data_IF_016419638347
#
_entry.id   IF_016419638347
#
_cell.length_a   1.000
_cell.length_b   1.000
_cell.length_c   1.000
_cell.angle_alpha   90.00
_cell.angle_beta   90.00
_cell.angle_gamma   90.00
#
_symmetry.space_group_name_H-M   'P 1'
#
loop_
_entity.id
_entity.type
_entity.pdbx_description
1 polymer ?
#
# COMPACT_ATOMS: atom_id res chain seq x y z
N UNK A 1 5.48 16.69 -16.63
CA UNK A 1 4.69 17.35 -16.50
C UNK A 1 3.74 15.70 -15.57
N UNK A 2 2.92 16.02 -14.73
CA UNK A 2 2.22 14.77 -13.83
C UNK A 2 0.72 14.40 -14.59
N UNK A 3 1.14 13.15 -15.21
CA UNK A 3 0.03 12.66 -15.71
C UNK A 3 -0.56 11.65 -15.48
N UNK A 4 -0.28 10.99 -13.87
CA UNK A 4 -1.19 10.00 -13.50
C UNK A 4 -0.60 9.67 -12.23
N UNK A 5 -1.86 9.78 -10.86
CA UNK A 5 -0.77 8.93 -9.70
C UNK A 5 -1.58 7.38 -9.52
N UNK A 6 -0.39 6.84 -9.03
CA UNK A 6 -0.52 5.83 -8.64
C UNK A 6 0.19 4.96 -6.91
N UNK A 7 -1.47 4.88 -6.27
CA UNK A 7 -1.72 4.59 -4.92
C UNK A 7 -1.40 2.92 -4.58
N UNK A 8 -0.78 2.88 -3.08
CA UNK A 8 -0.38 1.70 -2.81
C UNK A 8 -2.21 1.79 -2.11
N UNK A 9 -2.42 0.69 -1.75
CA UNK A 9 -3.85 0.79 -0.62
C UNK A 9 -4.16 0.61 0.59
N UNK A 10 -3.45 -0.16 1.14
CA UNK A 10 -2.93 -0.34 2.61
C UNK A 10 -2.31 0.72 3.48
N UNK A 11 -2.81 1.31 4.06
CA UNK A 11 -2.52 2.22 4.80
C UNK A 11 -2.12 4.03 3.85
N UNK A 12 -2.58 3.53 2.92
CA UNK A 12 -2.61 5.10 1.83
C UNK A 12 -3.96 4.79 1.48
N UNK A 13 -5.01 4.68 0.45
CA UNK A 13 -6.56 4.17 0.32
C UNK A 13 -7.23 4.55 1.43
N UNK A 14 -6.63 3.51 2.19
CA UNK A 14 -7.27 2.55 3.48
C UNK A 14 -6.75 2.87 4.74
N UNK A 15 -7.71 2.88 5.56
CA UNK A 15 -6.88 2.93 6.85
C UNK A 15 -7.11 1.37 7.63
N UNK A 16 -5.94 0.64 6.98
CA UNK A 16 -6.32 -1.04 7.60
C UNK A 16 -5.46 -1.43 8.57
N UNK A 17 -4.25 -0.64 8.85
CA UNK A 17 -2.76 -0.62 9.71
C UNK A 17 -3.70 -1.21 11.34
N UNK A 18 -4.58 -0.13 11.63
CA UNK A 18 -5.08 -0.74 13.61
C UNK A 18 -5.41 -2.41 12.96
N UNK A 19 -6.07 -2.83 11.93
CA UNK A 19 -7.17 -4.03 11.80
C UNK A 19 -5.88 -5.20 11.23
N UNK A 20 -4.63 -5.02 10.60
CA UNK A 20 -3.90 -5.79 10.12
C UNK A 20 -3.33 -6.49 11.46
N UNK A 21 -2.89 -5.39 12.19
CA UNK A 21 -2.13 -5.67 13.66
C UNK A 21 -2.63 -6.09 14.55
N UNK A 22 -4.00 -5.64 14.36
CA UNK A 22 -4.79 -6.64 15.77
C UNK A 22 -5.14 -8.21 15.19
N UNK A 23 -5.16 -7.88 13.71
CA UNK A 23 -5.48 -9.75 13.05
C UNK A 23 -3.79 -10.33 13.36
N UNK A 24 -2.76 -9.57 13.22
CA UNK A 24 -2.13 -10.12 13.10
C UNK A 24 -1.22 -10.94 14.68
N UNK A 25 -1.68 -9.92 15.66
CA UNK A 25 -1.50 -10.06 17.10
C UNK A 25 -2.38 -11.12 17.37
N UNK A 26 -3.56 -11.28 17.18
CA UNK A 26 -4.24 -12.33 17.64
C UNK A 26 -4.33 -13.60 16.91
N UNK A 27 -3.99 -14.04 15.95
CA UNK A 27 -2.83 -14.73 14.81
C UNK A 27 -1.92 -15.80 15.65
N UNK A 28 -1.14 -14.67 16.30
CA UNK A 28 0.18 -14.72 16.97
C UNK A 28 0.04 -15.66 18.34
N UNK A 29 -1.01 -14.90 18.74
CA UNK A 29 -1.21 -15.38 19.96
C UNK A 29 -2.21 -16.68 20.34
N UNK A 30 -2.88 -17.09 19.29
CA UNK A 30 -3.27 -18.05 18.88
C UNK A 30 -2.38 -19.66 18.68
N UNK A 31 -1.37 -18.97 18.27
CA UNK A 31 -0.24 -19.94 18.14
C UNK A 31 0.82 -19.96 19.60
N UNK A 32 0.59 -19.31 20.56
CA UNK A 32 1.29 -19.04 21.60
C UNK A 32 2.67 -18.43 21.40
N UNK A 33 2.40 -17.49 20.68
CA UNK A 33 3.68 -16.75 20.44
C UNK A 33 3.03 -15.56 21.25
N UNK A 34 3.42 -14.59 22.14
CA UNK A 34 2.98 -13.52 22.99
C UNK A 34 4.06 -12.40 21.87
N UNK A 35 3.30 -11.47 22.12
CA UNK A 35 4.44 -10.37 20.69
C UNK A 35 3.70 -8.51 21.69
N UNK A 36 4.81 -8.05 21.59
CA UNK A 36 5.07 -6.94 21.98
C UNK A 36 4.38 -5.91 20.72
N UNK A 37 3.57 -4.57 21.05
CA UNK A 37 2.86 -3.93 20.31
C UNK A 37 3.53 -3.29 19.37
N UNK A 38 5.00 -2.99 19.77
CA UNK A 38 6.16 -2.20 18.93
C UNK A 38 6.68 -3.23 17.97
N UNK A 39 6.63 -4.60 18.28
CA UNK A 39 7.69 -5.82 17.27
C UNK A 39 6.50 -6.03 16.18
N UNK A 40 5.24 -5.44 16.74
CA UNK A 40 4.28 -5.84 15.06
C UNK A 40 4.45 -4.55 13.89
N UNK A 41 5.53 -3.74 14.31
CA UNK A 41 6.02 -2.65 13.14
C UNK A 41 6.49 -3.08 12.16
N UNK A 42 7.34 -4.62 11.78
CA UNK A 42 7.58 -5.00 11.09
C UNK A 42 6.58 -5.23 10.04
N UNK A 43 4.95 -5.57 10.29
CA UNK A 43 3.91 -5.59 9.45
C UNK A 43 3.81 -4.50 8.92
N UNK A 44 4.07 -3.40 9.28
CA UNK A 44 3.86 -2.06 8.45
C UNK A 44 4.66 -1.92 7.37
N UNK A 45 5.89 -2.54 7.36
CA UNK A 45 7.33 -2.15 6.42
C UNK A 45 6.70 -2.79 4.76
N UNK A 46 5.36 -3.08 4.48
CA UNK A 46 5.26 -3.43 2.98
C UNK A 46 5.67 -4.74 3.12
N UNK A 47 6.83 -5.55 3.80
CA UNK A 47 6.99 -6.62 3.54
C UNK A 47 6.09 -8.18 3.45
N UNK A 48 6.45 -9.01 2.25
CA UNK A 48 6.18 -10.16 1.90
C UNK A 48 5.67 -10.59 3.23
N UNK A 49 4.18 -11.43 2.86
CA UNK A 49 3.20 -12.18 4.55
C UNK A 49 4.29 -13.40 4.89
N UNK A 50 5.10 -14.17 3.86
CA UNK A 50 6.17 -15.11 4.31
C UNK A 50 7.24 -14.14 5.00
N UNK A 51 7.45 -13.14 4.58
CA UNK A 51 8.55 -13.62 5.77
C UNK A 51 8.19 -12.66 7.15
N UNK A 52 7.31 -11.52 7.30
CA UNK A 52 6.49 -11.47 8.97
C UNK A 52 6.73 -13.02 8.99
N UNK A 53 5.86 -14.36 8.56
CA UNK A 53 5.47 -15.29 8.86
C UNK A 53 6.66 -15.88 9.75
N UNK A 54 7.67 -15.81 8.75
CA UNK A 54 9.50 -16.62 9.46
C UNK A 54 10.12 -15.70 10.42
N UNK A 55 9.50 -13.97 10.41
CA UNK A 55 9.99 -13.26 11.41
C UNK A 55 9.81 -14.27 12.87
N UNK A 56 8.45 -14.16 13.06
CA UNK A 56 7.80 -14.49 14.38
C UNK A 56 7.74 -16.27 14.68
N UNK A 57 7.51 -16.90 13.77
CA UNK A 57 7.84 -18.20 13.66
C UNK A 57 8.83 -19.25 13.13
N UNK A 58 9.90 -18.22 13.19
CA UNK A 58 11.25 -19.31 12.31
C UNK A 58 11.18 -19.96 10.68
N UNK A 59 11.64 -21.27 10.66
CA UNK A 59 11.30 -21.21 9.47
C UNK A 59 10.37 -22.56 8.94
N UNK A 60 9.41 -21.94 8.41
CA UNK A 60 8.20 -22.81 7.51
C UNK A 60 7.99 -23.27 6.18
N UNK A 61 7.39 -24.43 6.30
CA UNK A 61 6.87 -24.89 4.73
C UNK A 61 5.99 -24.10 3.92
N UNK A 62 6.28 -24.46 2.80
CA UNK A 62 5.80 -23.63 1.91
C UNK A 62 3.97 -23.68 2.39
N UNK A 63 3.29 -25.07 3.01
CA UNK A 63 2.09 -25.29 2.49
C UNK A 63 1.69 -24.38 4.58
N UNK A 64 2.71 -24.47 5.31
CA UNK A 64 2.27 -23.62 6.32
C UNK A 64 2.18 -22.01 6.35
N UNK A 65 3.34 -21.78 5.46
CA UNK A 65 2.76 -20.77 5.05
C UNK A 65 1.19 -19.99 4.20
N UNK A 66 0.95 -21.39 3.00
CA UNK A 66 -0.13 -20.72 3.07
C UNK A 66 -1.17 -21.16 3.73
N UNK A 67 -1.08 -21.77 4.70
CA UNK A 67 -2.43 -22.76 6.24
C UNK A 67 -2.28 -21.14 6.85
N UNK A 68 -1.51 -20.96 7.28
CA UNK A 68 -1.30 -19.85 8.32
C UNK A 68 -1.86 -18.39 7.64
N UNK A 69 -1.46 -18.30 6.42
CA UNK A 69 -1.96 -16.95 5.79
C UNK A 69 -3.33 -16.79 5.77
N UNK A 70 -3.99 -17.98 5.01
CA UNK A 70 -5.58 -17.97 5.23
C UNK A 70 -5.68 -18.01 6.54
N UNK A 71 -5.69 -18.50 7.55
CA UNK A 71 -5.81 -18.49 8.83
C UNK A 71 -6.23 -16.89 9.18
N UNK A 72 -4.69 -16.19 9.14
CA UNK A 72 -4.85 -15.17 9.50
C UNK A 72 -5.55 -14.09 8.91
N UNK A 73 -5.94 -14.03 7.36
CA UNK A 73 -6.79 -13.53 6.62
C UNK A 73 -8.45 -13.55 7.26
N UNK A 74 -8.79 -14.80 7.46
CA UNK A 74 -9.91 -15.05 8.01
C UNK A 74 -9.94 -14.51 9.77
N UNK A 75 -8.82 -14.40 10.32
CA UNK A 75 -9.00 -13.49 11.51
C UNK A 75 -9.36 -11.67 11.38
N UNK A 76 -8.62 -11.51 10.06
CA UNK A 76 -8.75 -9.73 9.65
C UNK A 76 -10.16 -10.06 9.12
N UNK A 77 -10.92 -10.93 8.27
CA UNK A 77 -12.04 -10.47 8.03
C UNK A 77 -13.17 -10.66 9.01
N UNK A 78 -13.18 -11.34 9.77
CA UNK A 78 -14.06 -11.28 11.10
C UNK A 78 -13.62 -10.34 12.05
N UNK A 79 -12.60 -9.69 12.06
CA UNK A 79 -12.45 -8.48 13.24
C UNK A 79 -12.53 -7.29 12.64
N UNK A 80 -12.21 -6.97 11.19
CA UNK A 80 -12.39 -6.36 10.24
C UNK A 80 -13.98 -5.54 10.51
N UNK A 81 -14.57 -4.95 10.83
CA UNK A 81 -16.15 -4.79 10.64
C UNK A 81 -16.31 -3.61 9.63
N UNK A 82 -15.52 -2.61 9.72
CA UNK A 82 -15.48 -2.17 8.78
C UNK A 82 -14.14 -0.96 8.52
N UNK A 83 -13.51 -1.21 7.08
CA UNK A 83 -12.68 -0.19 6.11
C UNK A 83 -13.27 1.01 6.32
N UNK A 84 -11.89 1.86 6.40
CA UNK A 84 -12.41 3.40 6.14
C UNK A 84 -11.36 3.71 5.13
N UNK A 85 -11.91 4.57 3.94
CA UNK A 85 -10.83 5.36 3.69
C UNK A 85 -10.03 6.36 4.04
N UNK A 86 -8.52 6.36 3.59
CA UNK A 86 -7.80 7.77 4.98
C UNK A 86 -8.23 8.68 4.33
N UNK A 87 -8.24 9.66 5.83
CA UNK A 87 -8.68 11.04 5.39
C UNK A 87 -8.19 11.98 4.44
N UNK A 88 -9.32 12.42 3.72
CA UNK A 88 -9.27 13.52 2.34
C UNK A 88 -8.84 12.70 1.16
N UNK A 89 -8.79 11.59 0.86
CA UNK A 89 -8.92 10.14 0.16
C UNK A 89 -9.64 10.87 -1.30
N UNK A 90 -10.42 10.50 -0.66
CA UNK A 90 -11.59 10.69 -1.43
C UNK A 90 -11.82 11.45 -2.25
N UNK A 91 -11.60 13.02 -1.71
CA UNK A 91 -11.89 14.35 -2.12
C UNK A 91 -10.35 14.58 -3.14
N UNK A 92 -9.23 14.07 -2.29
CA UNK A 92 -8.04 14.06 -3.41
C UNK A 92 -8.40 13.26 -4.76
N UNK A 93 -8.86 11.96 -4.76
CA UNK A 93 -9.25 11.62 -5.82
C UNK A 93 -9.95 12.07 -6.77
N UNK A 94 -11.52 12.63 -6.39
CA UNK A 94 -12.21 13.97 -7.31
C UNK A 94 -11.47 14.88 -7.66
N UNK A 95 -10.37 15.21 -6.47
CA UNK A 95 -9.67 16.75 -7.59
C UNK A 95 -8.56 16.46 -8.61
N UNK A 96 -7.81 14.74 -8.52
CA UNK A 96 -7.41 14.07 -9.66
C UNK A 96 -7.84 14.13 -10.93
N UNK A 97 -9.36 13.16 -10.94
CA UNK A 97 -10.02 13.07 -11.65
C UNK A 97 -10.41 14.27 -12.74
N UNK A 98 -10.80 15.42 -11.52
CA UNK A 98 -11.61 16.51 -12.05
C UNK A 98 -10.92 17.30 -12.82
N UNK A 99 -9.30 17.10 -12.48
CA UNK A 99 -7.81 17.61 -13.47
C UNK A 99 -7.22 17.02 -14.44
N UNK A 100 -7.88 16.08 -14.59
CA UNK A 100 -7.47 15.20 -15.91
C UNK A 100 -6.63 14.19 -15.62
N UNK A 101 -5.66 14.28 -14.57
CA UNK A 101 -4.77 13.13 -14.03
C UNK A 101 -5.37 11.53 -13.84
N UNK A 102 -5.03 11.07 -14.25
CA UNK A 102 -5.30 9.60 -14.64
C UNK A 102 -4.93 8.70 -13.08
N UNK A 103 -5.71 7.52 -12.75
CA UNK A 103 -5.52 7.07 -11.39
C UNK A 103 -5.41 5.58 -11.38
N UNK A 104 -4.34 5.13 -10.96
CA UNK A 104 -4.53 3.46 -10.81
C UNK A 104 -4.14 2.79 -9.06
N UNK A 105 -4.30 1.65 -9.12
CA UNK A 105 -3.37 0.81 -7.79
C UNK A 105 -2.76 0.45 -8.01
N UNK A 106 -1.50 0.19 -7.11
CA UNK A 106 -0.56 -0.98 -7.30
C UNK A 106 -0.41 -1.41 -6.00
N UNK A 107 -0.89 -2.52 -5.48
CA UNK A 107 -0.82 -3.33 -3.79
C UNK A 107 -0.13 -4.44 -4.06
N UNK A 108 0.28 -5.02 -3.12
CA UNK A 108 0.37 -6.17 -2.41
C UNK A 108 -0.52 -7.37 -1.89
N UNK A 109 -1.45 -6.63 -2.04
CA UNK A 109 -2.64 -7.60 -1.47
C UNK A 109 -3.12 -8.50 -2.77
N UNK A 110 -3.79 -9.38 -2.66
CA UNK A 110 -4.38 -10.40 -3.73
C UNK A 110 -5.94 -9.84 -4.38
N UNK A 111 -6.12 -9.47 -6.09
CA UNK A 111 -7.23 -9.75 -6.35
C UNK A 111 -8.44 -9.87 -6.00
N UNK A 112 -8.68 -10.80 -5.57
CA UNK A 112 -10.15 -10.94 -4.70
C UNK A 112 -10.29 -9.48 -3.04
N UNK A 113 -9.43 -9.25 -2.63
CA UNK A 113 -9.92 -8.92 -1.63
C UNK A 113 -9.37 -7.52 -1.67
N UNK A 114 -8.54 -6.88 -3.08
CA UNK A 114 -8.59 -6.02 -3.45
C UNK A 114 -9.67 -5.47 -3.84
N UNK A 115 -10.61 -5.84 -5.09
CA UNK A 115 -11.62 -5.69 -6.07
C UNK A 115 -12.71 -5.36 -4.92
N UNK A 116 -12.98 -6.32 -3.97
CA UNK A 116 -13.99 -6.84 -3.04
C UNK A 116 -13.79 -5.36 -1.68
N UNK A 117 -12.42 -4.60 -1.91
CA UNK A 117 -12.34 -3.48 -0.99
C UNK A 117 -12.70 -2.05 -1.49
N UNK A 118 -12.44 -1.94 -2.51
CA UNK A 118 -12.87 -0.69 -3.43
C UNK A 118 -14.15 -0.72 -4.00
N UNK A 119 -15.11 -1.60 -3.97
CA UNK A 119 -16.30 -1.80 -3.96
C UNK A 119 -17.08 -1.52 -2.56
N UNK A 120 -16.83 -1.84 -1.65
CA UNK A 120 -17.43 -1.99 -0.53
C UNK A 120 -16.98 -0.62 0.05
N UNK A 121 -16.14 0.14 -0.53
CA UNK A 121 -15.89 1.56 -0.17
C UNK A 121 -16.23 2.71 -1.34
N UNK A 122 -17.18 1.87 -2.24
CA UNK A 122 -17.64 3.04 -3.50
C UNK A 122 -16.35 3.67 -4.30
N UNK A 123 -15.11 3.59 -4.35
CA UNK A 123 -13.98 3.72 -5.08
C UNK A 123 -13.24 3.56 -6.15
N UNK A 124 -13.75 2.13 -6.13
CA UNK A 124 -13.84 1.48 -7.16
C UNK A 124 -13.87 2.19 -8.57
N UNK A 125 -14.11 3.29 -8.80
CA UNK A 125 -14.56 4.34 -10.26
C UNK A 125 -13.66 5.18 -10.51
N UNK A 126 -13.10 5.25 -9.40
CA UNK A 126 -11.59 6.22 -9.53
C UNK A 126 -10.26 5.61 -10.18
N UNK A 127 -10.37 4.29 -10.44
CA UNK A 127 -9.28 3.28 -10.87
C UNK A 127 -9.25 3.10 -12.05
N UNK A 128 -8.49 3.74 -13.13
CA UNK A 128 -8.44 3.16 -14.55
C UNK A 128 -7.98 1.86 -14.67
N UNK A 129 -6.91 1.35 -13.95
CA UNK A 129 -5.71 0.56 -13.48
C UNK A 129 -5.86 -0.34 -12.05
N UNK A 130 -5.75 -1.38 -11.93
CA UNK A 130 -5.26 -1.98 -10.86
C UNK A 130 -4.72 -3.20 -10.98
N UNK A 131 -3.22 -2.97 -10.06
CA UNK A 131 -2.08 -4.16 -9.52
C UNK A 131 -2.47 -4.49 -8.62
N UNK A 132 -2.30 -5.98 -8.65
CA UNK A 132 -2.43 -7.10 -7.37
C UNK A 132 -1.30 -7.63 -7.25
N UNK A 133 -0.92 -8.01 -6.04
CA UNK A 133 0.09 -8.98 -5.65
C UNK A 133 0.32 -10.65 -6.67
N UNK A 134 -1.07 -10.52 -6.98
CA UNK A 134 -1.34 -11.66 -8.39
C UNK A 134 -0.60 -11.86 -9.20
N UNK A 135 -0.59 -10.21 -9.85
CA UNK A 135 -0.32 -10.00 -11.45
C UNK A 135 1.19 -9.79 -10.95
N UNK A 136 1.70 -10.21 -10.18
CA UNK A 136 3.63 -9.99 -10.12
C UNK A 136 3.72 -11.56 -9.60
N UNK A 137 4.97 -11.70 -9.57
CA UNK A 137 6.35 -12.37 -9.12
C UNK A 137 6.66 -12.26 -8.27
N UNK A 138 7.03 -11.00 -8.29
CA UNK A 138 8.19 -10.34 -6.59
C UNK A 138 7.12 -9.33 -6.33
N UNK A 139 7.00 -9.39 -4.93
CA UNK A 139 6.38 -8.29 -4.39
C UNK A 139 7.82 -6.88 -4.16
N UNK A 140 7.22 -5.80 -3.27
CA UNK A 140 7.88 -4.71 -3.02
C UNK A 140 8.75 -5.21 -1.94
N UNK A 141 9.79 -5.02 -2.06
CA UNK A 141 10.45 -3.55 -3.08
C UNK A 141 10.78 -4.38 -4.29
N UNK A 142 10.53 -4.94 -4.82
CA UNK A 142 10.78 -5.50 -6.31
C UNK A 142 10.04 -4.36 -7.08
N UNK A 143 10.55 -3.46 -8.17
CA UNK A 143 9.41 -2.85 -8.92
C UNK A 143 8.30 -2.92 -9.84
N UNK A 144 8.46 -4.57 -9.77
CA UNK A 144 7.40 -4.84 -10.93
C UNK A 144 5.85 -4.34 -10.78
N UNK A 145 5.08 -4.33 -9.83
CA UNK A 145 3.89 -3.82 -9.37
C UNK A 145 3.82 -2.53 -9.93
N UNK A 146 4.88 -1.70 -9.70
CA UNK A 146 4.77 0.20 -10.43
C UNK A 146 5.26 -0.06 -11.72
N UNK A 147 6.06 -1.13 -12.59
CA UNK A 147 6.10 -1.29 -13.48
C UNK A 147 4.96 -1.47 -14.62
N UNK A 148 4.20 -2.67 -13.88
CA UNK A 148 3.03 -3.19 -14.72
C UNK A 148 1.97 -2.15 -14.59
N UNK A 149 2.02 -1.01 -13.65
CA UNK A 149 0.98 -0.04 -13.71
C UNK A 149 1.16 1.04 -14.26
N UNK A 150 2.47 1.42 -14.75
CA UNK A 150 3.05 2.18 -15.43
C UNK A 150 2.72 1.74 -16.87
N UNK A 151 2.68 0.50 -17.37
CA UNK A 151 2.78 -0.73 -18.76
C UNK A 151 0.91 -0.46 -18.79
N UNK A 152 0.18 -0.58 -18.11
CA UNK A 152 -1.22 -1.02 -17.84
C UNK A 152 -1.70 0.76 -18.01
N UNK A 153 -1.46 1.90 -17.62
CA UNK A 153 -1.29 3.41 -17.78
C UNK A 153 -0.95 3.87 -19.18
N UNK A 154 0.07 2.75 -20.11
CA UNK A 154 0.66 3.35 -21.33
C UNK A 154 1.54 5.04 -20.93
N UNK A 155 1.92 5.07 -19.56
CA UNK A 155 2.60 6.07 -19.22
C UNK A 155 4.12 6.02 -18.90
N UNK A 156 5.32 6.54 -19.20
CA UNK A 156 6.15 6.55 -18.93
C UNK A 156 6.35 6.96 -17.22
N UNK A 157 6.53 6.17 -16.54
CA UNK A 157 7.67 6.15 -15.07
C UNK A 157 7.83 7.66 -14.60
N UNK A 158 8.46 8.60 -15.24
CA UNK A 158 9.21 9.67 -14.79
C UNK A 158 7.70 10.94 -14.87
N UNK A 159 6.70 10.78 -15.47
CA UNK A 159 5.16 11.37 -15.60
C UNK A 159 4.51 10.50 -14.57
N UNK A 160 4.80 9.82 -13.66
CA UNK A 160 4.20 9.06 -12.62
C UNK A 160 3.91 9.46 -11.29
N UNK A 161 3.61 9.77 -10.06
CA UNK A 161 3.47 9.62 -8.81
C UNK A 161 2.98 8.79 -8.46
N UNK A 162 3.94 8.00 -7.47
CA UNK A 162 3.66 6.89 -6.38
C UNK A 162 3.04 7.51 -5.12
N UNK A 163 2.13 7.30 -4.64
CA UNK A 163 1.44 7.58 -3.05
C UNK A 163 1.60 6.32 -2.65
N UNK A 164 2.34 5.85 -1.16
CA UNK A 164 2.95 4.85 -0.41
C UNK A 164 2.80 5.57 1.16
N UNK A 165 3.24 4.43 2.00
CA UNK A 165 3.34 4.70 3.83
C UNK A 165 4.56 3.58 4.30
N UNK A 166 4.99 2.83 3.34
CA UNK A 166 5.79 1.87 3.34
C UNK A 166 7.14 1.73 2.74
N UNK A 167 8.22 1.83 3.40
CA UNK A 167 9.42 1.81 2.92
C UNK A 167 9.79 0.84 1.76
N UNK A 168 9.15 -0.18 1.91
CA UNK A 168 9.20 -1.01 0.88
C UNK A 168 8.77 -0.80 -0.52
N UNK A 169 7.56 -0.19 -0.32
CA UNK A 169 6.80 0.41 -1.32
C UNK A 169 7.27 1.36 -2.09
N UNK A 170 8.04 2.60 -0.94
CA UNK A 170 8.95 3.43 -1.87
C UNK A 170 10.10 3.51 -2.63
N UNK A 171 10.77 2.11 -2.13
CA UNK A 171 11.66 1.58 -2.90
C UNK A 171 11.25 1.43 -4.02
N UNK A 172 10.34 0.36 -3.94
CA UNK A 172 9.53 0.07 -5.15
C UNK A 172 9.36 0.73 -6.24
N UNK A 173 8.63 1.58 -5.69
CA UNK A 173 8.28 2.91 -7.11
C UNK A 173 9.46 3.45 -7.27
N UNK A 174 10.73 3.72 -6.68
CA UNK A 174 11.91 5.28 -6.54
C UNK A 174 12.38 3.93 -7.72
N UNK A 175 12.47 2.43 -7.62
CA UNK A 175 13.44 1.69 -8.61
C UNK A 175 12.74 1.48 -9.94
N UNK A 176 11.06 1.51 -9.82
CA UNK A 176 10.45 1.72 -11.00
C UNK A 176 10.57 2.66 -11.92
N UNK A 177 11.26 4.27 -11.41
CA UNK A 177 11.76 5.30 -11.83
C UNK A 177 10.30 6.47 -11.57
N UNK A 178 9.17 5.94 -10.82
CA UNK A 178 8.46 7.30 -10.05
C UNK A 178 9.31 8.23 -9.10
N UNK A 179 8.22 9.64 -9.54
CA UNK A 179 8.77 10.09 -7.84
C UNK A 179 7.61 9.65 -6.88
N UNK A 180 7.85 9.87 -5.76
CA UNK A 180 7.19 9.34 -4.64
C UNK A 180 6.68 9.95 -3.39
N UNK A 181 5.89 10.52 -3.67
CA UNK A 181 4.82 10.90 -1.83
C UNK A 181 4.49 10.07 -1.22
N UNK A 182 4.94 10.22 0.31
CA UNK A 182 4.34 9.30 1.41
C UNK A 182 3.10 10.00 2.48
N UNK A 183 1.94 9.45 2.90
CA UNK A 183 1.37 8.74 3.90
C UNK A 183 2.70 8.32 4.86
N UNK A 184 2.62 9.36 6.42
CA UNK A 184 3.89 8.85 7.44
C UNK A 184 2.59 8.95 8.67
N UNK A 185 2.74 7.30 8.70
CA UNK A 185 1.81 7.30 9.93
C UNK A 185 2.78 6.44 10.93
N UNK A 186 2.89 7.37 12.08
CA UNK A 186 3.32 7.10 13.62
C UNK A 186 4.67 6.91 13.73
N UNK A 187 4.78 8.00 13.04
CA UNK A 187 6.75 8.41 13.17
C UNK A 187 7.37 7.96 12.01
N UNK A 188 7.10 7.43 11.19
CA UNK A 188 7.82 7.01 10.35
C UNK A 188 8.42 8.04 8.91
N UNK A 189 8.02 8.98 9.32
CA UNK A 189 8.35 9.81 8.40
C UNK A 189 10.03 10.15 7.98
N UNK A 190 11.13 10.15 8.65
CA UNK A 190 12.71 9.91 8.65
C UNK A 190 12.59 8.26 7.58
N UNK A 191 12.09 7.45 8.15
CA UNK A 191 12.79 6.42 7.40
C UNK A 191 11.94 6.47 5.94
N UNK A 192 10.94 6.89 5.92
CA UNK A 192 10.57 6.83 3.86
C UNK A 192 11.18 7.82 3.42
N UNK A 193 11.63 9.20 4.36
CA UNK A 193 12.27 10.32 3.57
C UNK A 193 13.78 9.39 2.81
N UNK A 194 14.69 8.71 4.10
CA UNK A 194 15.64 7.89 3.71
C UNK A 194 15.30 6.84 2.79
N UNK A 195 14.21 6.35 2.46
CA UNK A 195 13.69 5.59 1.38
C UNK A 195 13.34 6.48 -0.32
N UNK A 196 13.78 7.78 -0.10
CA UNK A 196 13.22 8.38 -0.97
C UNK A 196 11.91 9.26 -1.45
N UNK A 197 10.95 9.34 -0.72
CA UNK A 197 9.40 9.71 -0.44
C UNK A 197 9.97 11.54 -0.21
N UNK A 198 9.15 12.27 -0.91
CA UNK A 198 8.72 13.67 -0.85
C UNK A 198 7.83 14.05 -1.80
N UNK A 199 6.90 14.63 -1.31
CA UNK A 199 6.51 15.53 0.05
C UNK A 199 6.49 13.79 0.63
N UNK A 200 6.03 14.48 1.99
CA UNK A 200 5.78 13.49 3.15
C UNK A 200 5.18 14.22 4.03
N UNK A 201 3.36 13.65 4.09
CA UNK A 201 2.26 14.07 4.61
C UNK A 201 1.63 13.06 5.73
N UNK A 202 1.05 13.69 6.94
CA UNK A 202 0.16 12.55 7.59
C UNK A 202 -1.01 12.24 7.19
N UNK A 203 -2.02 12.91 6.02
CA UNK A 203 -2.81 12.04 5.20
C UNK A 203 -2.89 12.92 3.88
N UNK A 204 -4.09 12.55 3.48
CA UNK A 204 -4.51 13.59 2.44
C UNK A 204 -4.87 14.87 2.42
N UNK A 205 -5.29 15.40 3.44
CA UNK A 205 -5.93 16.87 3.99
C UNK A 205 -4.69 17.54 3.50
N UNK A 206 -2.93 17.37 3.67
CA UNK A 206 -2.31 17.98 3.83
C UNK A 206 -1.41 17.65 2.43
N UNK A 207 -1.59 17.28 1.12
CA UNK A 207 -1.40 16.93 -0.04
C UNK A 207 -1.79 17.54 -0.80
N UNK A 208 -1.23 18.78 -1.70
CA UNK A 208 -1.76 19.67 -2.64
C UNK A 208 -1.40 19.18 -3.78
N UNK A 209 -2.38 18.91 -4.81
CA UNK A 209 -2.23 18.52 -6.06
C UNK A 209 -1.11 19.77 -6.98
N UNK A 210 -1.19 21.11 -6.43
CA UNK A 210 -0.51 21.98 -7.01
C UNK A 210 1.02 21.56 -6.98
N UNK A 211 1.44 21.64 -5.07
CA UNK A 211 2.33 21.02 -4.54
C UNK A 211 3.52 19.97 -5.76
N UNK A 212 2.23 19.03 -5.87
CA UNK A 212 2.96 17.80 -6.27
C UNK A 212 3.04 17.88 -8.18
N UNK A 213 2.30 18.85 -8.79
CA UNK A 213 2.28 19.36 -10.26
C UNK A 213 3.78 19.61 -10.20
N UNK A 214 3.96 20.33 -9.09
CA UNK A 214 5.24 21.31 -8.83
C UNK A 214 6.14 20.36 -9.49
N UNK A 215 6.49 19.50 -8.85
CA UNK A 215 7.61 18.46 -8.77
C UNK A 215 7.87 18.17 -9.81
N UNK A 216 6.84 18.14 -11.27
CA UNK A 216 6.87 17.58 -12.85
C UNK A 216 6.95 18.61 -13.15
N UNK A 217 8.32 19.10 -13.58
CA UNK A 217 9.12 20.55 -14.16
C UNK A 217 8.60 20.09 -15.66
N UNK A 218 8.05 21.36 -16.73
CA UNK A 218 7.80 20.62 -18.16
C UNK A 218 9.21 20.35 -18.66
#
# INVERSE_FOLDING_TARGET
>A
MLRGVVFDMDGVVIDSHPAHRAAWKAFLEALGTTVADSELDIILDGGKREEILKHFLGDLSPQQILDYGKRKDEILRNRCTKLEPMPGVVEFLDQLCTSGIRVALATSAGKHRTLHTLEELGIARYFETVVTGDDVEAGKPDPAVYRLAASRMQELPKHLLAVEDAVSGVKAARSAGFRCAAIAHNGRADSLRKAGANPIVEDFRYLSLEGLQALFPG
#
